data_IF_055457765566
#
_entry.id   IF_055457765566
#
_cell.length_a   1.000
_cell.length_b   1.000
_cell.length_c   1.000
_cell.angle_alpha   90.00
_cell.angle_beta   90.00
_cell.angle_gamma   90.00
#
_symmetry.space_group_name_H-M   'P 1'
#
loop_
_entity.id
_entity.type
_entity.pdbx_description
1 polymer ?
#
# COMPACT_ATOMS: atom_id res chain seq x y z
N UNK A 1 23.25 -9.64 23.79
CA UNK A 1 22.14 -9.81 23.49
C UNK A 1 21.26 -9.14 22.24
N UNK A 2 20.71 -9.94 21.40
CA UNK A 2 19.91 -8.92 20.62
C UNK A 2 18.36 -8.79 20.60
N UNK A 3 17.41 -7.65 20.68
CA UNK A 3 16.29 -7.68 20.93
C UNK A 3 15.69 -8.34 19.95
N UNK A 4 14.80 -9.38 20.14
CA UNK A 4 13.78 -9.44 18.85
C UNK A 4 12.88 -8.36 18.07
N UNK A 5 13.62 -7.88 17.02
CA UNK A 5 13.23 -6.77 16.14
C UNK A 5 11.69 -7.46 15.36
N UNK A 6 10.68 -6.42 15.97
CA UNK A 6 9.24 -7.02 15.58
C UNK A 6 9.39 -6.39 14.21
N UNK A 7 8.56 -7.55 13.61
CA UNK A 7 8.26 -7.36 12.05
C UNK A 7 7.47 -6.47 11.99
N UNK A 8 7.63 -5.77 10.25
CA UNK A 8 7.07 -4.48 9.99
C UNK A 8 6.49 -5.31 8.80
N UNK A 9 5.00 -4.42 8.54
CA UNK A 9 4.12 -4.86 7.36
C UNK A 9 3.92 -3.87 6.57
N UNK A 10 3.77 -3.96 5.47
CA UNK A 10 3.10 -2.82 4.76
C UNK A 10 1.62 -2.96 4.23
N UNK A 11 1.28 -2.19 4.40
CA UNK A 11 -0.34 -2.95 3.62
C UNK A 11 -0.63 -1.83 2.34
N UNK A 12 -0.84 -3.14 1.33
CA UNK A 12 -0.81 -2.89 0.15
C UNK A 12 -2.27 -2.53 -0.21
N UNK A 13 -2.92 -3.66 0.05
CA UNK A 13 -4.52 -3.51 -0.76
C UNK A 13 -5.43 -3.34 0.55
N UNK A 14 -6.62 -2.95 0.18
CA UNK A 14 -7.82 -2.90 0.97
C UNK A 14 -8.98 -3.86 0.23
N UNK A 15 -9.46 -5.04 0.49
CA UNK A 15 -10.12 -5.49 -0.10
C UNK A 15 -11.56 -5.27 0.41
N UNK A 16 -12.63 -5.72 -0.81
CA UNK A 16 -13.59 -5.21 -0.79
C UNK A 16 -14.96 -6.37 -0.82
N UNK A 17 -16.21 -6.34 -0.56
CA UNK A 17 -16.86 -7.22 -1.09
C UNK A 17 -16.73 -7.66 -2.33
N UNK A 18 -16.73 -9.17 -2.70
CA UNK A 18 -16.51 -9.67 -4.57
C UNK A 18 -15.04 -9.59 -4.64
N UNK A 19 -14.25 -8.68 -4.12
CA UNK A 19 -12.85 -8.93 -4.34
C UNK A 19 -12.42 -10.28 -3.99
N UNK A 20 -10.75 -10.71 -4.54
CA UNK A 20 -10.16 -12.21 -4.53
C UNK A 20 -9.28 -12.02 -4.25
N UNK A 21 -8.42 -12.89 -3.20
CA UNK A 21 -6.90 -12.85 -2.84
C UNK A 21 -6.21 -13.87 -3.03
N UNK A 22 -5.20 -13.65 -3.04
CA UNK A 22 -4.05 -15.00 -3.86
C UNK A 22 -4.23 -15.79 -5.13
N UNK A 23 -4.75 -14.90 -5.72
CA UNK A 23 -4.37 -15.57 -7.55
C UNK A 23 -3.05 -15.70 -7.96
N UNK A 24 -2.49 -14.25 -7.41
CA UNK A 24 -0.97 -14.08 -8.45
C UNK A 24 -0.38 -15.05 -7.50
N UNK A 25 -0.96 -16.18 -6.71
CA UNK A 25 0.16 -17.80 -6.83
C UNK A 25 -0.15 -18.67 -7.08
N UNK A 26 -1.15 -18.40 -8.03
CA UNK A 26 -1.84 -19.85 -9.44
C UNK A 26 -0.91 -19.47 -10.43
N UNK A 27 0.34 -20.07 -10.39
CA UNK A 27 1.09 -19.99 -11.68
C UNK A 27 0.91 -21.74 -12.62
N UNK A 28 0.09 -21.66 -13.97
CA UNK A 28 -0.13 -22.72 -14.61
C UNK A 28 0.80 -23.13 -15.45
N UNK A 29 2.24 -22.05 -15.77
CA UNK A 29 3.36 -22.23 -16.37
C UNK A 29 4.29 -22.71 -15.47
N UNK A 30 4.45 -23.79 -15.40
CA UNK A 30 5.55 -24.38 -14.35
C UNK A 30 7.28 -24.00 -14.56
N UNK A 31 7.21 -23.21 -15.40
CA UNK A 31 8.45 -22.80 -15.98
C UNK A 31 9.19 -21.21 -15.80
N UNK A 32 8.44 -20.78 -15.08
CA UNK A 32 8.76 -18.89 -14.64
C UNK A 32 8.79 -19.54 -13.02
N UNK A 33 9.83 -19.09 -12.35
CA UNK A 33 10.00 -19.42 -10.98
C UNK A 33 10.03 -17.62 -10.66
N UNK A 34 8.51 -17.34 -10.69
CA UNK A 34 8.10 -15.96 -9.99
C UNK A 34 8.40 -16.40 -8.54
N UNK A 35 9.34 -15.94 -7.64
CA UNK A 35 9.16 -15.59 -6.12
C UNK A 35 8.57 -14.33 -5.76
N UNK A 36 6.97 -14.34 -5.54
CA UNK A 36 6.43 -13.30 -5.34
C UNK A 36 6.62 -12.75 -3.76
N UNK A 37 6.30 -11.41 -3.35
CA UNK A 37 6.26 -11.09 -2.22
C UNK A 37 5.95 -11.63 -0.95
N UNK A 38 6.27 -11.96 0.00
CA UNK A 38 5.47 -12.58 1.63
C UNK A 38 4.12 -11.85 1.56
N UNK A 39 2.92 -11.90 1.29
CA UNK A 39 1.70 -10.89 1.81
C UNK A 39 0.43 -12.04 2.54
N UNK A 40 0.32 -11.43 3.36
CA UNK A 40 -0.87 -11.72 4.22
C UNK A 40 -1.68 -10.74 4.57
N UNK A 41 -3.22 -11.93 4.12
CA UNK A 41 -4.69 -11.35 4.43
C UNK A 41 -5.11 -11.03 5.80
N UNK A 42 -5.53 -10.37 6.32
CA UNK A 42 -6.45 -9.82 7.54
C UNK A 42 -7.70 -9.75 6.94
N UNK A 43 -8.09 -10.96 8.24
CA UNK A 43 -9.64 -10.39 7.52
C UNK A 43 -10.34 -8.71 9.11
N UNK A 44 -11.47 -8.41 9.15
CA UNK A 44 -11.99 -7.58 9.49
C UNK A 44 -13.56 -8.21 10.32
N UNK A 45 -13.56 -9.69 10.18
CA UNK A 45 -14.80 -9.87 10.09
C UNK A 45 -15.47 -10.31 8.75
N UNK A 46 -14.74 -10.48 7.69
CA UNK A 46 -15.23 -10.88 6.39
C UNK A 46 -15.53 -12.39 6.49
N UNK A 47 -16.60 -12.73 5.49
CA UNK A 47 -16.91 -13.79 5.34
C UNK A 47 -16.20 -14.27 3.82
N UNK A 48 -15.40 -15.25 3.71
CA UNK A 48 -15.02 -15.54 2.55
C UNK A 48 -15.26 -17.03 1.99
N UNK A 49 -15.62 -17.29 0.62
CA UNK A 49 -15.35 -18.48 -0.30
C UNK A 49 -13.86 -18.68 -0.15
N UNK A 50 -13.17 -19.74 0.29
CA UNK A 50 -11.79 -20.28 -0.33
C UNK A 50 -12.11 -21.35 -1.00
N UNK A 51 -11.00 -21.61 -2.21
CA UNK A 51 -11.31 -22.51 -2.88
C UNK A 51 -9.67 -23.05 -2.86
N UNK A 52 -10.02 -24.55 -3.13
CA UNK A 52 -8.08 -24.97 -2.59
C UNK A 52 -7.64 -25.07 -4.25
N UNK A 53 -5.98 -24.74 -4.29
CA UNK A 53 -5.52 -24.52 -5.20
C UNK A 53 -5.25 -25.21 -6.01
N UNK A 54 -4.95 -26.25 -5.57
CA UNK A 54 -4.58 -27.86 -6.17
C UNK A 54 -6.10 -28.60 -6.70
N UNK A 55 -6.97 -28.05 -6.01
CA UNK A 55 -8.24 -28.59 -6.65
C UNK A 55 -8.80 -27.40 -8.32
N UNK A 56 -8.72 -25.94 -7.85
CA UNK A 56 -8.57 -25.02 -8.96
C UNK A 56 -7.69 -25.34 -10.07
N UNK A 57 -6.59 -25.52 -9.73
CA UNK A 57 -5.64 -26.23 -11.17
C UNK A 57 -5.95 -27.74 -11.61
N UNK A 58 -6.31 -28.16 -10.85
CA UNK A 58 -6.70 -29.93 -11.68
C UNK A 58 -7.70 -29.35 -12.63
N UNK A 59 -9.27 -28.32 -12.19
CA UNK A 59 -10.14 -28.39 -13.40
C UNK A 59 -10.57 -27.36 -13.62
N UNK A 60 -9.44 -26.39 -13.88
CA UNK A 60 -9.50 -24.97 -14.82
C UNK A 60 -9.33 -25.63 -16.24
N UNK A 61 -10.34 -25.17 -17.24
CA UNK A 61 -9.92 -25.67 -18.75
C UNK A 61 -8.97 -24.67 -19.12
N UNK A 62 -8.42 -25.04 -20.93
CA UNK A 62 -7.04 -23.92 -21.38
C UNK A 62 -7.92 -22.37 -21.72
N UNK A 63 -9.53 -22.49 -21.65
CA UNK A 63 -9.98 -21.16 -21.84
C UNK A 63 -9.50 -20.35 -20.51
N UNK A 64 -10.15 -20.83 -18.87
CA UNK A 64 -10.14 -20.00 -17.90
C UNK A 64 -8.44 -19.88 -17.81
N UNK A 65 -7.34 -20.69 -18.21
CA UNK A 65 -6.32 -20.40 -17.55
C UNK A 65 -5.72 -19.45 -18.49
N UNK A 66 -6.06 -19.29 -20.17
CA UNK A 66 -5.63 -18.21 -20.59
C UNK A 66 -6.05 -17.01 -20.10
N UNK A 67 -7.17 -16.54 -19.83
CA UNK A 67 -8.20 -15.33 -19.09
C UNK A 67 -7.13 -15.23 -17.79
N UNK A 68 -7.46 -16.06 -17.13
CA UNK A 68 -6.52 -15.86 -15.99
C UNK A 68 -5.13 -14.97 -15.97
N UNK A 69 -4.35 -15.38 -17.17
CA UNK A 69 -3.02 -15.35 -17.44
C UNK A 69 -3.51 -13.23 -17.82
N UNK A 70 -4.40 -13.19 -18.01
CA UNK A 70 -4.74 -11.96 -18.68
C UNK A 70 -4.92 -10.45 -17.46
N UNK A 71 -5.51 -11.36 -16.38
CA UNK A 71 -6.67 -10.83 -15.69
C UNK A 71 -5.66 -10.44 -14.65
N UNK A 72 -4.95 -11.41 -14.62
CA UNK A 72 -3.74 -11.35 -12.58
C UNK A 72 -2.75 -10.53 -13.37
N UNK A 73 -2.78 -9.28 -12.61
CA UNK A 73 -1.30 -8.50 -12.10
C UNK A 73 -0.42 -9.20 -11.20
N UNK A 74 0.66 -9.21 -11.19
CA UNK A 74 1.61 -10.08 -9.64
C UNK A 74 1.58 -8.57 -8.65
N UNK A 75 1.64 -8.78 -7.28
CA UNK A 75 2.10 -7.88 -6.50
C UNK A 75 3.26 -7.58 -6.51
N UNK A 76 4.29 -6.13 -7.23
CA UNK A 76 5.34 -5.52 -7.22
C UNK A 76 6.32 -6.28 -6.18
N UNK A 77 7.54 -6.53 -6.46
CA UNK A 77 8.41 -6.93 -5.17
C UNK A 77 8.84 -5.85 -4.30
N UNK A 78 9.83 -6.90 -3.19
CA UNK A 78 9.74 -5.93 -2.02
C UNK A 78 10.74 -4.53 -1.96
N UNK A 79 11.76 -4.35 -3.44
CA UNK A 79 12.65 -3.50 -3.68
C UNK A 79 11.17 -1.99 -4.28
N UNK A 80 10.35 -2.19 -4.69
CA UNK A 80 9.48 -1.33 -5.60
C UNK A 80 8.23 -1.60 -4.52
N UNK A 81 7.74 -2.04 -3.14
CA UNK A 81 6.81 -1.64 -2.08
C UNK A 81 7.72 -1.09 -1.26
N UNK A 82 9.04 -0.89 -1.23
CA UNK A 82 9.62 -0.42 -0.50
C UNK A 82 10.21 1.21 -0.92
N UNK A 83 10.19 1.48 -2.24
CA UNK A 83 10.32 2.60 -2.84
C UNK A 83 9.05 3.41 -2.52
N UNK A 84 7.96 2.79 -3.02
CA UNK A 84 6.86 3.58 -2.99
C UNK A 84 5.98 4.12 -1.28
N UNK A 85 6.52 2.90 -0.09
CA UNK A 85 6.48 3.25 1.27
C UNK A 85 7.39 4.26 1.39
N UNK A 86 8.28 4.51 1.25
CA UNK A 86 9.86 5.81 1.24
C UNK A 86 9.19 7.04 0.78
N UNK A 87 8.45 6.85 -0.54
CA UNK A 87 7.87 8.21 -1.17
C UNK A 87 7.05 8.57 -0.47
N UNK A 88 5.83 7.87 -0.14
CA UNK A 88 4.33 7.72 0.44
C UNK A 88 4.72 8.73 2.06
N UNK A 89 5.91 8.27 2.59
CA UNK A 89 6.20 8.40 4.16
C UNK A 89 7.09 10.12 3.70
N UNK A 90 8.11 10.47 2.73
CA UNK A 90 8.44 11.18 2.79
C UNK A 90 7.25 12.52 2.33
N UNK A 91 6.34 11.83 1.28
CA UNK A 91 5.28 13.25 1.15
C UNK A 91 4.15 13.59 2.12
N UNK A 92 4.20 12.69 2.90
CA UNK A 92 3.81 13.07 4.66
C UNK A 92 4.01 14.13 4.79
N UNK A 93 5.75 13.55 5.38
CA UNK A 93 6.26 14.14 6.26
C UNK A 93 6.55 16.14 5.51
N UNK A 94 6.31 15.91 4.27
CA UNK A 94 6.18 17.24 3.72
C UNK A 94 5.21 17.67 3.41
N UNK A 95 4.51 17.26 3.49
CA UNK A 95 2.33 17.95 3.43
C UNK A 95 2.86 18.30 5.00
N UNK A 96 3.07 17.82 6.18
CA UNK A 96 3.03 18.43 7.63
C UNK A 96 3.86 19.53 7.74
N UNK A 97 5.08 20.00 7.19
CA UNK A 97 6.09 20.72 7.19
C UNK A 97 5.46 21.97 6.22
N UNK A 98 4.87 22.05 5.27
CA UNK A 98 3.77 22.93 4.56
C UNK A 98 2.73 23.35 5.55
N UNK A 99 2.23 22.39 6.55
CA UNK A 99 1.04 23.10 7.32
C UNK A 99 1.70 23.71 8.14
N UNK A 100 2.38 23.40 9.00
CA UNK A 100 3.26 23.97 10.06
C UNK A 100 3.92 25.36 9.56
N UNK A 101 4.71 25.35 8.73
CA UNK A 101 5.48 26.76 7.99
C UNK A 101 4.06 27.12 7.48
N UNK A 102 3.04 27.14 6.95
CA UNK A 102 1.95 28.30 6.26
C UNK A 102 1.11 28.84 8.27
N UNK A 103 0.75 27.90 9.21
CA UNK A 103 0.44 28.27 10.24
C UNK A 103 1.23 29.15 10.79
N UNK A 104 2.48 29.23 11.03
CA UNK A 104 3.75 29.84 11.64
C UNK A 104 3.44 31.20 10.91
N UNK A 105 3.13 31.59 9.67
CA UNK A 105 2.74 32.83 8.68
C UNK A 105 1.53 33.11 9.36
N UNK A 106 0.58 32.72 9.57
CA UNK A 106 -0.67 33.23 10.24
C UNK A 106 -0.46 34.12 12.08
N UNK A 107 -0.03 33.41 12.46
CA UNK A 107 0.54 33.96 14.08
C UNK A 107 1.14 35.22 13.89
N UNK A 108 2.45 35.08 12.86
CA UNK A 108 3.71 36.30 12.74
C UNK A 108 2.37 37.57 11.91
N UNK A 109 1.61 37.60 11.16
CA UNK A 109 0.78 38.73 10.59
C UNK A 109 -0.31 39.11 11.88
N UNK A 110 -0.26 38.69 12.84
CA UNK A 110 -1.26 39.90 13.98
C UNK A 110 -0.95 40.75 14.55
N UNK A 111 0.88 41.46 14.72
CA UNK A 111 1.57 42.36 15.55
C UNK A 111 1.77 43.15 14.37
N UNK A 112 0.94 43.77 14.05
CA UNK A 112 1.36 45.23 13.50
C UNK A 112 1.23 46.62 14.21
N UNK A 113 2.70 46.81 14.81
CA UNK A 113 3.10 47.78 15.31
C UNK A 113 1.99 49.30 14.96
N UNK A 114 1.57 49.71 15.82
CA UNK A 114 1.07 51.13 15.53
C UNK A 114 1.44 52.01 15.70
N UNK A 115 1.70 52.77 14.01
CA UNK A 115 2.23 54.22 14.18
C UNK A 115 1.36 55.30 14.72
N UNK A 116 1.92 55.12 15.84
CA UNK A 116 1.79 56.67 16.55
C UNK A 116 2.69 57.67 15.77
N UNK A 117 2.17 58.35 14.82
CA UNK A 117 2.44 59.26 13.96
C UNK A 117 2.48 60.61 15.15
N UNK A 118 3.39 60.97 15.44
CA UNK A 118 3.43 62.60 16.38
C UNK A 118 3.61 63.58 15.43
N UNK A 119 2.68 64.46 14.96
CA UNK A 119 2.58 65.89 14.44
C UNK A 119 2.27 66.79 15.20
N UNK A 120 3.34 67.62 15.53
CA UNK A 120 2.92 69.10 16.21
C UNK A 120 2.80 69.20 17.66
#
# INVERSE_FOLDING_TARGET
TQQPQHPVFVQIELLKPKDVFGLDQVNFNSNLDSNPPSVSLVSLGAECIMLSKAFFMKHTNDHNKQRFSEIIQPYPDEETLQDSLQTKVNWELYKRSLIVKSMAHKHSGLNRPQLTTNLL
#
